data_IF_545098844066
#
_entry.id   IF_545098844066
#
_cell.length_a   1.000
_cell.length_b   1.000
_cell.length_c   1.000
_cell.angle_alpha   90.00
_cell.angle_beta   90.00
_cell.angle_gamma   90.00
#
_symmetry.space_group_name_H-M   'P 1'
#
loop_
_entity.id
_entity.type
_entity.pdbx_description
1 polymer ?
#
# COMPACT_ATOMS: atom_id res chain seq x y z
N UNK A 1 -8.68 -21.21 3.01
CA UNK A 1 -9.00 -20.16 2.00
C UNK A 1 -8.21 -19.85 0.56
N UNK A 2 -8.74 -19.77 -0.29
CA UNK A 2 -8.09 -19.81 -1.30
C UNK A 2 -6.65 -19.17 -1.66
N UNK A 3 -6.74 -18.27 -1.12
CA UNK A 3 -5.37 -17.42 -0.82
C UNK A 3 -4.46 -17.60 0.22
N UNK A 4 -3.47 -18.11 0.71
CA UNK A 4 -2.69 -18.41 2.18
C UNK A 4 -1.30 -17.41 1.84
N UNK A 5 -0.74 -16.88 3.01
CA UNK A 5 0.03 -15.96 3.55
C UNK A 5 0.96 -16.64 4.47
N UNK A 6 0.87 -17.73 4.93
CA UNK A 6 0.52 -18.37 6.48
C UNK A 6 2.59 -18.75 6.12
N UNK A 7 3.18 -18.41 7.25
CA UNK A 7 4.95 -18.48 7.55
C UNK A 7 5.09 -17.44 6.90
N UNK A 8 4.70 -16.19 6.14
CA UNK A 8 5.31 -15.20 5.77
C UNK A 8 5.03 -13.48 6.67
N UNK A 9 5.98 -12.86 6.42
CA UNK A 9 5.98 -11.83 7.06
C UNK A 9 5.93 -10.30 6.39
N UNK A 10 4.32 -9.75 6.74
CA UNK A 10 4.11 -8.40 5.60
C UNK A 10 4.08 -7.44 6.00
N UNK A 11 5.22 -6.44 5.52
CA UNK A 11 5.45 -5.09 6.47
C UNK A 11 4.04 -4.18 5.50
N UNK A 12 3.37 -3.81 6.07
CA UNK A 12 2.48 -2.55 5.41
C UNK A 12 2.81 -1.11 5.61
N UNK A 13 3.66 0.07 5.35
CA UNK A 13 3.61 1.33 5.97
C UNK A 13 1.97 1.57 6.07
N UNK A 14 2.07 2.43 7.02
CA UNK A 14 0.77 3.46 7.65
C UNK A 14 -0.82 2.45 7.71
N UNK A 15 -0.58 1.26 8.51
CA UNK A 15 -1.30 0.73 8.44
C UNK A 15 -2.12 0.38 9.67
N UNK A 16 -1.89 1.66 10.35
CA UNK A 16 -2.82 2.21 11.64
C UNK A 16 -4.24 2.81 10.98
N UNK A 17 -4.32 2.30 10.08
CA UNK A 17 -5.91 2.86 9.64
C UNK A 17 -6.24 2.95 8.36
N UNK A 18 -7.28 2.69 7.68
CA UNK A 18 -7.94 2.93 6.24
C UNK A 18 -7.54 1.46 5.69
N UNK A 19 -7.07 1.84 4.46
CA UNK A 19 -6.86 0.77 4.02
C UNK A 19 -5.51 -0.06 4.00
N UNK A 20 -4.47 0.21 4.81
CA UNK A 20 -3.61 0.30 4.99
C UNK A 20 -3.61 -1.10 6.15
N UNK A 21 -4.73 -0.63 7.33
CA UNK A 21 -5.65 -1.28 8.12
C UNK A 21 -5.93 -2.57 7.62
N UNK A 22 -7.25 -3.02 6.56
CA UNK A 22 -7.68 -3.55 6.11
C UNK A 22 -6.66 -4.86 5.60
N UNK A 23 -5.48 -4.39 5.04
CA UNK A 23 -4.67 -5.26 3.86
C UNK A 23 -4.28 -5.65 5.21
N UNK A 24 -3.51 -5.13 6.06
CA UNK A 24 -2.84 -5.75 7.02
C UNK A 24 -3.98 -7.24 7.89
N UNK A 25 -5.44 -6.79 8.22
CA UNK A 25 -5.77 -7.45 8.69
C UNK A 25 -6.28 -8.73 7.83
N UNK A 26 -6.19 -8.57 6.56
CA UNK A 26 -6.80 -9.03 5.49
C UNK A 26 -5.55 -10.60 5.50
N UNK A 27 -4.04 -9.69 5.29
CA UNK A 27 -3.15 -10.76 5.04
C UNK A 27 -2.93 -11.34 6.22
N UNK A 28 -2.77 -10.87 7.42
CA UNK A 28 -2.79 -11.54 8.71
C UNK A 28 -3.58 -12.78 9.00
N UNK A 29 -5.07 -12.98 8.50
CA UNK A 29 -6.28 -13.42 8.83
C UNK A 29 -5.83 -14.72 7.96
N UNK A 30 -5.16 -14.37 6.44
CA UNK A 30 -4.87 -15.15 5.77
C UNK A 30 -3.00 -16.18 5.98
N UNK A 31 -2.74 -15.84 7.38
CA UNK A 31 -1.73 -16.31 8.33
C UNK A 31 -0.55 -15.86 8.42
N UNK A 32 -0.13 -14.53 7.59
CA UNK A 32 1.24 -13.69 7.28
C UNK A 32 1.20 -13.25 9.17
N UNK A 33 2.18 -12.92 9.60
CA UNK A 33 2.90 -11.94 10.60
C UNK A 33 2.90 -10.35 10.40
N UNK A 34 2.30 -9.65 10.91
CA UNK A 34 1.89 -8.26 10.15
C UNK A 34 2.18 -7.24 11.65
N UNK A 35 3.13 -6.48 11.37
CA UNK A 35 3.65 -5.35 12.16
C UNK A 35 2.53 -4.52 12.20
N UNK A 36 2.16 -3.52 13.20
CA UNK A 36 1.35 -2.57 12.82
C UNK A 36 2.22 -1.36 12.90
N UNK A 37 2.40 -0.73 11.82
CA UNK A 37 3.41 0.48 11.58
C UNK A 37 2.66 1.93 11.66
N UNK A 38 3.06 2.63 11.89
CA UNK A 38 2.40 4.46 12.39
C UNK A 38 3.13 5.37 12.59
N UNK A 39 3.16 6.35 11.98
CA UNK A 39 4.15 7.83 12.11
C UNK A 39 3.54 8.02 13.29
N UNK A 40 2.72 9.10 13.43
CA UNK A 40 2.07 9.97 14.52
C UNK A 40 1.28 9.84 15.53
N UNK A 41 -0.07 8.94 15.35
CA UNK A 41 -1.15 8.71 16.04
C UNK A 41 -0.79 7.43 16.68
N UNK A 42 -0.22 7.59 17.80
CA UNK A 42 -0.32 6.34 18.84
C UNK A 42 -1.29 5.63 19.40
N UNK A 43 -2.56 6.66 19.73
CA UNK A 43 -3.84 6.01 19.71
C UNK A 43 -4.42 5.12 18.97
N UNK A 44 -4.16 5.48 17.29
CA UNK A 44 -5.19 4.84 16.60
C UNK A 44 -4.34 3.78 16.43
N UNK A 45 -3.06 3.30 16.40
CA UNK A 45 -2.00 2.46 15.80
C UNK A 45 -2.46 0.87 17.31
N UNK A 46 -2.58 1.89 18.39
CA UNK A 46 -2.73 0.88 19.73
C UNK A 46 -4.30 -0.18 19.70
N UNK A 47 -5.11 0.99 18.68
CA UNK A 47 -5.93 0.39 18.70
C UNK A 47 -6.08 -0.85 17.71
N UNK A 48 -5.30 -0.50 16.47
CA UNK A 48 -5.30 -1.36 15.45
C UNK A 48 -4.68 -2.77 15.85
N UNK A 49 -3.72 -2.31 16.81
CA UNK A 49 -2.90 -3.56 17.21
C UNK A 49 -3.76 -4.64 18.30
N UNK A 50 -4.76 -4.09 18.86
CA UNK A 50 -5.86 -4.68 19.94
C UNK A 50 -6.62 -5.44 18.56
N UNK A 51 -7.29 -5.06 17.73
CA UNK A 51 -7.78 -5.34 16.79
C UNK A 51 -7.12 -6.82 16.30
N UNK A 52 -5.80 -6.43 15.80
CA UNK A 52 -5.15 -7.88 15.03
C UNK A 52 -4.92 -8.53 16.00
N UNK A 53 -4.43 -8.38 17.39
CA UNK A 53 -4.40 -9.59 18.13
C UNK A 53 -5.90 -10.44 18.64
N UNK A 54 -6.85 -9.41 18.09
CA UNK A 54 -8.23 -10.09 19.01
C UNK A 54 -8.50 -11.38 17.84
N UNK A 55 -7.68 -10.60 16.61
CA UNK A 55 -8.13 -11.82 15.02
C UNK A 55 -7.15 -12.68 14.78
N UNK A 56 -6.12 -13.02 16.03
CA UNK A 56 -5.01 -14.09 16.53
C UNK A 56 -4.13 -13.66 15.67
N UNK A 57 -3.97 -12.19 14.92
CA UNK A 57 -2.74 -12.11 13.89
C UNK A 57 -1.41 -12.13 14.85
N UNK A 58 -0.12 -12.60 14.82
CA UNK A 58 1.01 -12.67 15.03
C UNK A 58 1.25 -11.49 14.67
N UNK A 59 1.17 -10.44 15.82
CA UNK A 59 1.45 -8.70 15.40
C UNK A 59 2.86 -7.88 16.25
N UNK A 60 2.91 -6.59 16.22
CA UNK A 60 3.88 -6.43 16.94
C UNK A 60 3.39 -4.17 16.77
N UNK A 61 3.90 -3.53 17.19
CA UNK A 61 3.90 -2.10 17.49
C UNK A 61 5.31 -1.42 16.99
N UNK A 62 4.93 -0.55 15.74
CA UNK A 62 6.14 -0.23 15.72
C UNK A 62 6.53 0.99 14.95
N UNK A 63 6.85 2.54 15.65
CA UNK A 63 6.73 4.20 15.01
C UNK A 63 7.52 3.78 14.07
N UNK A 64 7.33 4.34 13.29
CA UNK A 64 8.30 4.55 11.50
C UNK A 64 7.51 5.42 10.67
N UNK A 65 8.33 6.27 10.40
CA UNK A 65 7.76 7.07 9.37
C UNK A 65 8.57 6.74 7.84
N UNK A 66 7.61 6.63 6.95
CA UNK A 66 7.78 5.34 5.84
C UNK A 66 8.87 6.15 4.79
N UNK A 67 9.20 7.54 5.39
CA UNK A 67 9.85 8.91 3.94
C UNK A 67 11.29 8.64 4.85
N UNK A 68 11.97 8.00 5.64
CA UNK A 68 12.94 8.01 6.51
C UNK A 68 13.90 7.07 6.28
N UNK A 69 14.83 6.96 6.15
CA UNK A 69 15.87 5.72 6.01
C UNK A 69 16.14 4.56 7.21
N UNK A 70 16.27 5.82 8.14
CA UNK A 70 16.29 5.25 9.47
C UNK A 70 15.64 4.58 10.15
N UNK A 71 14.10 5.15 10.09
CA UNK A 71 12.82 4.97 10.57
C UNK A 71 12.59 3.23 9.59
N UNK A 72 12.59 3.44 8.58
CA UNK A 72 13.19 2.05 7.65
C UNK A 72 13.78 0.96 7.94
N UNK A 73 15.03 1.39 8.39
CA UNK A 73 15.60 0.18 8.79
C UNK A 73 15.37 0.04 10.51
N UNK A 74 14.88 0.55 11.31
CA UNK A 74 13.85 0.36 12.60
C UNK A 74 12.89 -0.54 12.47
N UNK A 75 12.29 0.12 11.36
CA UNK A 75 11.08 -0.88 10.85
C UNK A 75 11.08 -2.29 10.77
N UNK A 76 12.26 -2.65 10.07
CA UNK A 76 12.56 -4.29 9.35
C UNK A 76 13.25 -4.81 10.77
N UNK A 77 14.11 -3.76 11.15
CA UNK A 77 15.09 -4.39 12.34
C UNK A 77 14.09 -4.81 13.50
N UNK A 78 13.48 -4.08 14.12
CA UNK A 78 12.13 -4.72 15.22
C UNK A 78 11.24 -5.45 14.71
N UNK A 79 10.40 -5.53 13.06
CA UNK A 79 9.78 -6.43 12.63
C UNK A 79 10.76 -8.12 12.41
N UNK A 80 12.13 -8.02 12.26
CA UNK A 80 13.04 -9.13 11.97
C UNK A 80 13.45 -9.93 13.31
N UNK A 81 13.24 -8.94 14.55
CA UNK A 81 13.36 -9.52 16.50
C UNK A 81 11.86 -10.32 16.34
N UNK A 82 11.06 -9.81 16.59
CA UNK A 82 9.49 -9.76 16.82
C UNK A 82 8.66 -10.93 15.86
N UNK A 83 8.69 -10.89 14.61
CA UNK A 83 8.21 -11.57 14.01
C UNK A 83 8.72 -12.68 13.29
N UNK A 84 10.21 -12.26 12.24
CA UNK A 84 10.70 -13.13 11.20
C UNK A 84 10.99 -11.90 10.21
N UNK A 85 11.79 -12.40 8.73
CA UNK A 85 12.39 -11.71 8.31
C UNK A 85 11.07 -11.29 7.36
N UNK A 86 11.07 -9.94 6.82
CA UNK A 86 9.78 -9.55 5.79
C UNK A 86 9.89 -10.08 4.70
N UNK A 87 8.89 -10.39 4.15
CA UNK A 87 9.06 -11.00 2.32
C UNK A 87 7.84 -10.47 1.84
N UNK A 88 6.87 -10.17 2.29
CA UNK A 88 5.84 -9.20 1.62
C UNK A 88 5.67 -8.14 1.83
N UNK A 89 6.22 -6.84 0.88
CA UNK A 89 6.24 -5.54 1.29
C UNK A 89 4.92 -4.88 0.51
N UNK A 90 4.27 -3.58 1.45
CA UNK A 90 2.96 -3.12 0.82
C UNK A 90 3.26 -1.70 1.19
N UNK A 91 3.99 -0.97 0.15
CA UNK A 91 4.53 0.55 0.07
C UNK A 91 2.56 1.05 0.13
N UNK A 92 1.85 1.58 1.50
CA UNK A 92 0.58 1.89 1.52
C UNK A 92 0.80 3.47 1.90
N UNK A 93 1.46 4.09 2.84
CA UNK A 93 1.96 5.20 3.53
C UNK A 93 1.36 6.24 3.12
N UNK A 94 0.77 7.36 2.94
CA UNK A 94 0.83 8.25 2.45
C UNK A 94 0.04 9.55 2.99
N UNK A 95 0.41 11.00 2.55
CA UNK A 95 0.23 12.47 3.32
C UNK A 95 -0.95 12.86 2.61
N UNK A 96 -1.68 13.95 3.02
CA UNK A 96 -2.45 15.01 2.27
C UNK A 96 -2.55 15.26 0.89
N UNK A 97 -3.19 15.59 0.11
CA UNK A 97 -3.21 15.33 -0.65
C UNK A 97 -4.13 16.30 -1.87
N UNK A 98 -4.16 17.87 -1.34
CA UNK A 98 -5.53 18.71 -2.09
C UNK A 98 -5.05 18.71 -3.39
N UNK A 99 -6.19 19.13 -3.74
CA UNK A 99 -6.20 19.11 -5.76
C UNK A 99 -6.05 20.63 -5.60
N UNK A 100 -4.94 21.57 -6.25
CA UNK A 100 -4.67 22.30 -6.30
C UNK A 100 -4.36 23.19 -7.96
N UNK A 101 -4.58 24.20 -8.56
CA UNK A 101 -4.03 24.39 -9.51
C UNK A 101 -1.84 24.39 -10.05
N UNK A 102 -1.77 24.32 -10.46
CA UNK A 102 0.12 23.87 -10.60
C UNK A 102 0.35 25.42 -9.92
N UNK A 103 0.10 26.08 -10.24
CA UNK A 103 0.60 27.96 -9.58
C UNK A 103 0.38 27.67 -8.07
N UNK A 104 -0.41 26.96 -7.26
CA UNK A 104 -0.69 27.37 -5.79
C UNK A 104 0.61 25.74 -5.41
N UNK A 105 0.59 25.09 -6.28
CA UNK A 105 2.09 24.28 -5.68
C UNK A 105 3.13 24.94 -5.26
N UNK A 106 3.52 24.30 -3.83
CA UNK A 106 5.64 24.41 -4.22
C UNK A 106 6.33 23.07 -4.61
N UNK A 107 7.55 23.50 -4.68
CA UNK A 107 8.46 22.03 -4.89
C UNK A 107 8.58 21.33 -3.79
N UNK A 108 8.35 21.82 -2.43
CA UNK A 108 8.41 20.47 -1.18
C UNK A 108 7.07 20.18 -0.99
N UNK A 109 5.61 20.40 -1.74
CA UNK A 109 4.41 19.52 -1.68
C UNK A 109 4.92 18.38 -2.60
N UNK A 110 5.53 19.09 -4.15
CA UNK A 110 6.02 17.68 -5.32
C UNK A 110 6.69 16.82 -4.15
N UNK A 111 8.40 17.25 -3.94
CA UNK A 111 9.09 16.54 -3.09
C UNK A 111 8.39 15.56 -2.06
N UNK A 112 7.27 15.88 -1.45
CA UNK A 112 6.79 14.68 -0.33
C UNK A 112 5.74 13.66 -0.85
N UNK A 113 5.17 14.23 -1.95
CA UNK A 113 4.72 13.54 -3.19
C UNK A 113 5.57 11.94 -3.53
N UNK A 114 7.14 12.71 -3.46
CA UNK A 114 7.90 11.46 -4.75
C UNK A 114 8.63 11.22 -3.23
N UNK A 115 9.08 11.43 -2.30
CA UNK A 115 9.10 11.16 -0.69
C UNK A 115 8.35 9.71 -0.28
N UNK A 116 7.15 9.65 -0.48
CA UNK A 116 6.13 8.75 -0.20
C UNK A 116 5.63 7.46 -1.09
N UNK A 117 5.73 8.46 -2.21
CA UNK A 117 5.80 7.21 -3.36
C UNK A 117 6.50 6.53 -4.48
N UNK A 118 7.21 7.28 -4.41
CA UNK A 118 8.87 6.59 -5.43
C UNK A 118 10.26 6.18 -3.76
N UNK A 119 10.48 7.42 -3.16
CA UNK A 119 11.24 7.01 -1.94
C UNK A 119 11.01 6.13 -0.94
N UNK A 120 9.69 6.06 -0.22
CA UNK A 120 9.93 4.72 0.43
C UNK A 120 9.26 3.47 -0.07
N UNK A 121 8.78 2.91 -1.21
CA UNK A 121 8.91 1.75 -1.85
C UNK A 121 10.48 1.68 -2.41
N UNK A 122 11.07 2.55 -2.53
CA UNK A 122 12.59 2.21 -2.81
C UNK A 122 13.17 1.84 -1.50
N UNK A 123 13.60 2.30 -0.37
CA UNK A 123 13.74 1.93 0.85
C UNK A 123 13.54 0.99 1.51
N UNK A 124 12.12 0.50 1.27
CA UNK A 124 11.44 -0.82 1.71
C UNK A 124 11.63 -2.07 1.13
N UNK A 125 12.31 -1.33 -0.51
CA UNK A 125 12.69 -2.71 -1.37
C UNK A 125 14.34 -3.11 -1.17
N UNK A 126 14.94 -2.03 -0.91
CA UNK A 126 16.19 -2.27 -1.15
C UNK A 126 16.88 -2.62 0.46
N UNK A 127 15.61 -2.73 2.11
CA UNK A 127 15.94 -3.07 2.82
C UNK A 127 15.43 -4.43 3.07
N UNK A 128 14.85 -5.24 1.80
CA UNK A 128 13.87 -6.03 2.10
C UNK A 128 14.51 -7.52 1.48
N UNK A 129 15.34 -6.91 -0.04
CA UNK A 129 15.59 -7.62 -1.37
C UNK A 129 16.45 -8.68 -0.83
N UNK A 130 17.50 -8.37 -0.01
CA UNK A 130 18.63 -9.85 0.17
C UNK A 130 18.17 -10.84 0.95
N UNK A 131 17.29 -10.65 2.08
CA UNK A 131 16.52 -12.18 2.38
C UNK A 131 15.47 -12.28 1.27
N UNK A 132 14.61 -11.56 0.29
CA UNK A 132 13.70 -12.62 -0.51
C UNK A 132 14.49 -12.63 -1.64
N UNK A 133 15.97 -12.27 -2.08
CA UNK A 133 17.05 -13.08 -2.98
C UNK A 133 17.36 -14.63 -2.51
N UNK A 134 17.69 -14.51 -1.23
CA UNK A 134 18.34 -15.82 -0.52
C UNK A 134 17.15 -16.81 -0.61
N UNK A 135 16.03 -16.85 -0.14
CA UNK A 135 14.97 -17.58 -0.25
C UNK A 135 14.27 -18.02 -1.70
N UNK A 136 14.16 -16.79 -2.93
CA UNK A 136 13.98 -16.95 -4.01
C UNK A 136 12.30 -16.90 -3.89
N UNK A 137 11.85 -15.77 -3.45
CA UNK A 137 10.57 -15.76 -2.57
C UNK A 137 10.80 -14.15 -2.43
N UNK A 138 9.27 -13.62 -3.19
CA UNK A 138 8.84 -12.38 -2.56
C UNK A 138 8.02 -11.89 -3.13
N UNK A 139 7.14 -10.35 -2.52
CA UNK A 139 5.77 -9.73 -3.12
C UNK A 139 6.15 -8.43 -2.63
N UNK A 140 6.07 -7.75 -3.68
CA UNK A 140 6.24 -6.32 -3.35
C UNK A 140 5.01 -5.92 -4.42
N UNK A 141 3.67 -5.09 -3.63
CA UNK A 141 2.69 -4.68 -3.83
C UNK A 141 2.67 -3.23 -3.27
N UNK A 142 2.54 -2.28 -4.69
CA UNK A 142 2.52 -0.83 -4.52
C UNK A 142 1.04 -0.82 -4.57
N UNK A 143 0.21 0.17 -3.46
CA UNK A 143 -0.92 0.96 -3.52
C UNK A 143 -0.87 1.77 -4.36
N UNK A 144 -0.88 2.44 -5.73
CA UNK A 144 -1.66 3.23 -6.73
C UNK A 144 -2.24 4.00 -6.66
N UNK A 145 -2.73 4.18 -7.57
CA UNK A 145 -4.30 5.09 -7.73
C UNK A 145 -4.92 5.29 -9.10
N UNK A 146 -6.03 5.52 -8.94
CA UNK A 146 -6.66 5.48 -10.67
C UNK A 146 -6.61 6.56 -10.95
N UNK A 147 -6.20 7.34 -10.36
CA UNK A 147 -6.13 9.49 -10.48
C UNK A 147 -4.73 9.31 -12.06
N UNK A 148 -4.21 8.26 -11.96
CA UNK A 148 -2.78 8.32 -12.87
C UNK A 148 -3.76 8.37 -14.37
N UNK A 149 -4.60 7.02 -14.73
CA UNK A 149 -5.26 6.49 -15.57
C UNK A 149 -6.34 7.28 -16.06
N UNK A 150 -6.95 8.47 -14.95
CA UNK A 150 -8.11 8.99 -15.72
C UNK A 150 -7.44 10.40 -15.66
N UNK A 151 -6.43 10.80 -15.38
CA UNK A 151 -5.71 12.25 -15.66
C UNK A 151 -6.54 13.27 -15.15
N UNK A 152 -6.90 12.70 -13.60
CA UNK A 152 -7.59 14.00 -12.92
C UNK A 152 -6.55 15.32 -12.71
N UNK A 153 -7.58 16.63 -13.05
CA UNK A 153 -7.21 17.47 -12.85
C UNK A 153 -8.19 18.30 -11.69
N UNK A 154 -7.52 19.32 -11.19
CA UNK A 154 -6.24 19.75 -11.05
C UNK A 154 -5.62 18.60 -10.18
N UNK A 155 -3.90 17.89 -9.79
CA UNK A 155 -4.32 17.13 -9.19
C UNK A 155 -2.67 16.81 -9.48
N UNK A 156 -1.61 17.54 -10.26
CA UNK A 156 -0.54 17.52 -10.88
C UNK A 156 0.67 16.55 -10.00
N UNK A 157 0.64 16.97 -8.57
CA UNK A 157 1.89 16.62 -8.09
C UNK A 157 1.30 15.51 -7.63
N UNK A 158 0.43 14.67 -7.10
CA UNK A 158 -0.14 13.69 -6.86
C UNK A 158 0.04 12.61 -8.12
N UNK A 159 -0.49 13.17 -8.82
CA UNK A 159 -0.72 12.02 -10.41
C UNK A 159 0.87 11.82 -11.41
N UNK A 160 2.04 13.03 -11.07
CA UNK A 160 2.96 13.07 -11.32
C UNK A 160 4.21 11.28 -10.41
N UNK A 161 3.81 11.60 -9.13
CA UNK A 161 4.66 10.81 -8.22
C UNK A 161 3.79 9.19 -8.42
N UNK A 162 2.66 9.27 -8.80
CA UNK A 162 2.00 7.43 -9.09
C UNK A 162 2.20 6.88 -10.03
N UNK A 163 2.29 7.80 -11.17
CA UNK A 163 2.89 8.08 -12.63
C UNK A 163 4.30 7.46 -12.61
N UNK A 164 5.31 8.04 -11.65
CA UNK A 164 6.72 7.17 -11.24
C UNK A 164 6.31 6.25 -10.61
N UNK A 165 5.70 5.72 -10.04
CA UNK A 165 5.68 4.66 -8.74
C UNK A 165 5.32 3.37 -9.69
N UNK A 166 4.04 3.55 -11.04
CA UNK A 166 3.98 2.38 -11.77
C UNK A 166 5.28 2.35 -13.07
N UNK A 167 6.17 3.38 -13.15
CA UNK A 167 7.12 3.38 -14.04
C UNK A 167 8.17 2.55 -13.32
N UNK A 168 8.37 2.55 -11.83
CA UNK A 168 9.15 2.56 -11.01
C UNK A 168 8.74 0.26 -10.44
N UNK A 169 7.42 0.27 -10.55
CA UNK A 169 7.40 -1.17 -10.41
C UNK A 169 7.42 -1.82 -11.25
N UNK A 170 7.25 -1.40 -12.84
CA UNK A 170 7.10 -2.02 -14.01
C UNK A 170 8.67 -2.87 -14.01
N UNK A 171 9.86 -1.61 -13.81
CA UNK A 171 11.12 -2.22 -14.07
C UNK A 171 11.29 -3.06 -13.08
N UNK A 172 11.18 -2.58 -12.05
CA UNK A 172 11.63 -3.57 -10.91
C UNK A 172 11.17 -4.76 -10.95
N UNK A 173 9.67 -4.91 -11.79
CA UNK A 173 9.12 -6.40 -11.79
C UNK A 173 10.23 -7.69 -12.76
N UNK A 174 10.56 -6.61 -14.02
CA UNK A 174 11.70 -7.29 -14.82
C UNK A 174 12.59 -7.30 -14.20
N UNK A 175 13.36 -6.45 -13.60
CA UNK A 175 14.52 -6.88 -12.67
C UNK A 175 14.53 -8.09 -11.77
N UNK A 176 12.98 -8.19 -10.87
CA UNK A 176 13.85 -9.05 -9.91
C UNK A 176 12.89 -10.18 -10.36
N UNK A 177 12.28 -10.37 -11.03
CA UNK A 177 11.30 -11.71 -11.89
C UNK A 177 12.50 -12.81 -11.84
N UNK A 178 13.67 -13.24 -12.17
CA UNK A 178 14.70 -14.37 -11.89
C UNK A 178 15.11 -14.45 -10.66
N UNK A 179 15.08 -13.49 -9.78
CA UNK A 179 14.52 -14.03 -8.47
C UNK A 179 13.47 -14.79 -7.34
N UNK A 180 12.68 -14.96 -8.62
CA UNK A 180 11.23 -15.46 -8.06
C UNK A 180 10.10 -14.07 -6.99
N UNK A 181 10.57 -13.05 -7.20
CA UNK A 181 9.93 -12.17 -6.54
C UNK A 181 9.06 -11.34 -7.23
N UNK A 182 7.93 -11.06 -7.39
CA UNK A 182 7.36 -10.59 -7.95
C UNK A 182 6.86 -8.99 -7.27
N UNK A 183 6.17 -7.74 -8.20
CA UNK A 183 6.46 -6.50 -8.54
C UNK A 183 5.52 -6.02 -8.80
N UNK A 184 4.22 -5.76 -8.00
CA UNK A 184 2.75 -5.16 -8.71
C UNK A 184 2.18 -4.12 -8.01
N UNK A 185 1.29 -3.69 -8.53
CA UNK A 185 0.22 -2.67 -8.28
C UNK A 185 -1.12 -2.55 -8.21
N UNK A 186 -1.97 -2.48 -6.95
CA UNK A 186 -3.24 -2.53 -7.16
C UNK A 186 -3.69 -0.38 -6.95
N UNK A 187 -4.42 -0.07 -7.55
CA UNK A 187 -5.06 0.71 -8.42
C UNK A 187 -6.36 1.22 -7.91
N UNK A 188 -6.47 1.65 -6.22
CA UNK A 188 -8.09 1.52 -5.83
C UNK A 188 -8.36 3.06 -6.28
N UNK A 189 -9.67 3.10 -6.96
CA UNK A 189 -10.61 4.26 -7.00
C UNK A 189 -10.80 4.79 -5.57
N UNK A 190 -11.71 5.99 -5.21
CA UNK A 190 -12.02 6.63 -4.54
C UNK A 190 -12.52 5.74 -2.93
N UNK A 191 -11.94 5.39 -2.22
CA UNK A 191 -12.68 3.81 -1.28
C UNK A 191 -12.46 5.28 0.04
N UNK A 192 -13.90 5.49 0.56
CA UNK A 192 -14.32 5.72 1.45
C UNK A 192 -13.13 5.35 3.01
N UNK A 193 -12.33 5.98 3.56
CA UNK A 193 -11.88 5.92 4.99
C UNK A 193 -12.41 6.66 6.12
N UNK A 194 -11.31 7.14 7.16
CA UNK A 194 -11.29 7.80 8.20
C UNK A 194 -10.94 9.02 8.06
N UNK A 195 -10.18 9.09 6.72
CA UNK A 195 -9.53 10.46 6.51
C UNK A 195 -10.51 11.07 5.70
N UNK A 196 -11.66 10.90 4.29
CA UNK A 196 -12.57 11.22 4.23
C UNK A 196 -14.09 11.50 4.36
N UNK A 197 -14.35 11.20 6.40
CA UNK A 197 -15.12 11.92 6.84
C UNK A 197 -15.61 13.24 7.01
N UNK A 198 -14.63 14.46 6.61
CA UNK A 198 -14.84 15.51 6.34
C UNK A 198 -15.01 16.23 5.07
N UNK A 199 -14.53 15.47 3.66
CA UNK A 199 -15.15 15.55 2.37
C UNK A 199 -16.61 15.79 2.10
N UNK A 200 -16.50 16.86 1.10
CA UNK A 200 -18.03 17.73 0.64
C UNK A 200 -18.66 16.34 0.56
N UNK A 201 -20.32 16.35 0.73
CA UNK A 201 -21.08 15.39 0.40
C UNK A 201 -21.21 15.33 -1.24
N UNK A 202 -21.40 16.61 -1.90
CA UNK A 202 -21.47 16.57 -3.11
C UNK A 202 -20.17 15.93 -4.32
N UNK A 203 -19.01 16.10 -3.74
CA UNK A 203 -18.31 15.75 -4.54
C UNK A 203 -18.15 13.80 -4.07
N UNK A 204 -18.28 13.71 -2.92
CA UNK A 204 -18.76 12.09 -2.77
C UNK A 204 -19.93 11.27 -3.90
N UNK A 205 -20.95 12.12 -4.01
CA UNK A 205 -21.91 11.57 -4.69
C UNK A 205 -22.16 11.90 -6.01
N UNK A 206 -21.41 13.06 -6.94
CA UNK A 206 -20.40 13.08 -8.04
C UNK A 206 -19.63 11.75 -8.61
N UNK A 207 -19.04 11.72 -7.51
CA UNK A 207 -17.68 10.25 -7.61
C UNK A 207 -18.88 8.91 -7.98
N UNK A 208 -19.54 9.15 -6.94
CA UNK A 208 -20.22 7.86 -6.76
C UNK A 208 -21.62 7.84 -8.21
N UNK A 209 -22.18 9.26 -8.63
CA UNK A 209 -22.80 8.95 -9.71
C UNK A 209 -21.82 8.23 -10.97
N UNK A 210 -20.69 8.39 -11.37
CA UNK A 210 -20.02 7.93 -12.03
C UNK A 210 -19.26 6.44 -11.81
N UNK A 211 -19.34 5.47 -11.06
CA UNK A 211 -18.51 4.19 -10.78
C UNK A 211 -19.54 3.47 -11.72
N UNK A 212 -19.03 2.74 -12.96
CA UNK A 212 -20.46 2.06 -13.49
C UNK A 212 -20.94 0.80 -12.08
N UNK A 213 -20.36 0.05 -11.37
CA UNK A 213 -20.82 -0.80 -10.60
C UNK A 213 -21.76 -0.39 -9.32
N UNK A 214 -22.28 1.17 -9.64
CA UNK A 214 -23.53 1.89 -8.68
C UNK A 214 -23.07 1.58 -7.39
N UNK A 215 -21.65 1.41 -6.42
CA UNK A 215 -21.68 1.41 -5.04
C UNK A 215 -20.17 1.79 -5.03
N UNK A 216 -20.12 2.46 -3.39
CA UNK A 216 -18.99 2.69 -3.15
C UNK A 216 -17.82 1.18 -3.28
N UNK A 217 -16.60 1.55 -3.28
CA UNK A 217 -15.72 0.08 -3.10
C UNK A 217 -15.37 0.55 -1.45
N UNK A 218 -15.22 -0.50 -0.70
CA UNK A 218 -15.06 -0.82 0.64
C UNK A 218 -13.31 -1.18 1.20
N UNK A 219 -12.64 -0.78 2.07
CA UNK A 219 -11.59 -0.62 2.48
C UNK A 219 -10.67 -2.86 1.92
N UNK A 220 -11.54 -3.74 2.24
CA UNK A 220 -11.55 -5.07 1.71
C UNK A 220 -11.74 -5.15 0.70
N UNK A 221 -12.25 -4.43 -0.24
CA UNK A 221 -12.24 -4.87 -1.67
C UNK A 221 -10.29 -4.70 -2.24
N UNK A 222 -10.07 -3.79 -1.92
CA UNK A 222 -8.31 -3.64 -1.99
C UNK A 222 -7.45 -4.38 -1.24
N UNK A 223 -8.13 -5.16 0.29
CA UNK A 223 -7.04 -5.79 0.77
C UNK A 223 -7.56 -6.94 -0.02
N UNK A 224 -8.57 -7.46 -0.40
CA UNK A 224 -8.62 -9.01 -1.21
C UNK A 224 -7.67 -9.13 -2.43
N UNK A 225 -7.88 -7.78 -3.09
CA UNK A 225 -6.88 -7.68 -4.21
C UNK A 225 -5.04 -7.86 -3.66
N UNK A 226 -4.73 -7.25 -2.54
CA UNK A 226 -3.25 -7.22 -2.24
C UNK A 226 -2.75 -8.93 -1.95
N UNK A 227 -4.35 -9.22 -0.90
CA UNK A 227 -4.28 -11.01 -0.51
C UNK A 227 -3.90 -11.56 -1.61
N UNK A 228 -4.67 -11.83 -3.18
CA UNK A 228 -4.29 -12.55 -4.00
C UNK A 228 -2.95 -12.39 -4.50
N UNK A 229 -2.39 -11.03 -4.49
CA UNK A 229 -1.26 -10.57 -5.42
C UNK A 229 -0.32 -10.62 -4.21
N UNK A 230 -0.58 -11.10 -2.78
CA UNK A 230 0.75 -11.48 -1.79
C UNK A 230 0.63 -13.27 -2.04
N UNK A 231 -0.12 -13.90 -2.31
CA UNK A 231 0.07 -15.31 -2.27
C UNK A 231 0.87 -16.14 -3.58
N UNK A 232 0.52 -16.93 -3.27
CA UNK A 232 1.27 -18.24 -4.11
C UNK A 232 0.73 -18.44 -5.65
N UNK A 233 -0.62 -17.86 -5.75
CA UNK A 233 -1.49 -18.05 -6.66
C UNK A 233 -1.36 -17.15 -7.55
N UNK A 234 -0.54 -16.17 -7.25
CA UNK A 234 -0.48 -15.17 -8.33
C UNK A 234 1.60 -14.60 -8.95
N UNK A 235 2.09 -16.52 -8.31
CA UNK A 235 3.26 -16.26 -8.42
C UNK A 235 4.30 -16.14 -9.86
N UNK A 236 3.12 -15.59 -11.03
CA UNK A 236 3.42 -16.07 -12.39
C UNK A 236 2.74 -14.96 -12.95
N UNK A 237 2.33 -13.24 -11.85
CA UNK A 237 2.13 -12.54 -11.80
C UNK A 237 2.66 -11.50 -11.54
N UNK A 238 3.52 -10.43 -12.69
CA UNK A 238 4.57 -9.32 -12.55
C UNK A 238 4.35 -8.43 -12.85
N UNK A 239 4.98 -7.04 -12.85
CA UNK A 239 4.42 -5.99 -13.28
C UNK A 239 3.08 -5.41 -13.39
N UNK A 240 1.89 -5.93 -13.23
CA UNK A 240 0.38 -5.45 -13.60
C UNK A 240 -0.13 -4.93 -12.48
N UNK A 241 -1.16 -4.05 -13.37
CA UNK A 241 -1.53 -3.01 -12.28
C UNK A 241 -3.13 -3.89 -12.20
N UNK A 242 -3.47 -4.01 -10.99
CA UNK A 242 -5.17 -4.74 -10.66
C UNK A 242 -5.73 -3.26 -10.07
N UNK A 243 -6.68 -2.61 -10.51
CA UNK A 243 -7.62 -1.67 -10.45
C UNK A 243 -8.83 -2.16 -9.41
N UNK A 244 -8.69 -1.65 -8.52
CA UNK A 244 -10.28 -1.61 -7.69
C UNK A 244 -10.90 -0.70 -7.66
N UNK A 245 -12.03 -0.39 -8.72
CA UNK A 245 -12.43 1.28 -8.89
C UNK A 245 -14.03 1.16 -9.56
N UNK A 246 -14.73 -0.49 -9.37
CA UNK A 246 -16.04 -0.33 -9.77
C UNK A 246 -15.95 0.20 -11.41
N UNK A 247 -15.07 -0.71 -11.97
CA UNK A 247 -14.81 -0.51 -13.66
C UNK A 247 -15.11 1.09 -13.81
N UNK A 248 -14.66 2.04 -13.28
CA UNK A 248 -14.59 3.62 -13.54
C UNK A 248 -13.14 3.68 -14.79
N UNK A 249 -12.37 3.12 -14.45
CA UNK A 249 -10.70 3.10 -15.10
C UNK A 249 -10.30 1.78 -15.86
N UNK A 250 -11.33 0.74 -16.70
CA UNK A 250 -10.96 -0.56 -17.07
C UNK A 250 -9.79 -0.22 -17.50
N UNK A 251 -8.81 -1.37 -17.61
CA UNK A 251 -7.44 -1.37 -18.45
C UNK A 251 -6.86 -2.49 -19.07
#
# INVERSE_FOLDING_TARGET
>A
MAFSTEGHVAIITGNSSGLGKEIGLALGQAGASVPVNFANNVARAEQTLAEYQQAGIKTCLIQADATSAEDIDRLFGETEKQLGMPDILVPNATCEQPQLPIEQYDWEFYQRMIDFFIKSPFLMAQRGLRHMKEQKWGRIINIVSEVYHRSVSPFSAYVAAKGGQIGWTRSMAQELAPSGITVNMVAPGWIPTERHLDDPQQDKDDYLAVVPMGRWGVPRDVADAVLYLASDEAAFVSGQTLCVNGALTPW
#
